data_IF_155014742973
#
_entry.id   IF_155014742973
#
_cell.length_a   1.000
_cell.length_b   1.000
_cell.length_c   1.000
_cell.angle_alpha   90.00
_cell.angle_beta   90.00
_cell.angle_gamma   90.00
#
_symmetry.space_group_name_H-M   'P 1'
#
loop_
_entity.id
_entity.type
_entity.pdbx_description
1 polymer ?
#
# COMPACT_ATOMS: atom_id res chain seq x y z
N UNK A 1 17.02 -10.89 -1.15
CA UNK A 1 16.41 -12.37 -1.04
C UNK A 1 16.39 -13.31 -2.61
N UNK A 2 15.63 -12.60 -3.65
CA UNK A 2 15.89 -12.96 -4.53
C UNK A 2 16.80 -12.45 -5.67
N UNK A 3 17.44 -11.28 -5.34
CA UNK A 3 18.52 -10.75 -6.35
C UNK A 3 19.48 -11.04 -7.09
N UNK A 4 19.91 -11.99 -6.60
CA UNK A 4 20.98 -12.96 -7.59
C UNK A 4 19.98 -13.68 -8.86
N UNK A 5 18.78 -13.59 -9.23
CA UNK A 5 17.96 -14.58 -10.35
C UNK A 5 17.51 -12.99 -10.80
N UNK A 6 17.39 -11.79 -10.82
CA UNK A 6 16.25 -10.97 -11.10
C UNK A 6 17.24 -10.90 -12.57
N UNK A 7 18.41 -10.73 -12.90
CA UNK A 7 19.14 -10.86 -14.45
C UNK A 7 18.98 -11.76 -15.50
N UNK A 8 18.31 -13.30 -14.49
CA UNK A 8 17.83 -14.10 -15.53
C UNK A 8 16.06 -14.48 -15.86
N UNK A 9 15.76 -13.74 -14.74
CA UNK A 9 14.36 -14.02 -14.62
C UNK A 9 13.00 -14.04 -16.00
N UNK A 10 12.31 -14.66 -16.11
CA UNK A 10 11.72 -14.34 -17.55
C UNK A 10 10.64 -12.88 -16.73
N UNK A 11 10.03 -12.16 -18.11
CA UNK A 11 9.18 -11.53 -17.99
C UNK A 11 7.92 -11.34 -16.63
N UNK A 12 7.25 -12.66 -16.92
CA UNK A 12 6.08 -13.33 -15.80
C UNK A 12 6.58 -13.19 -14.45
N UNK A 13 8.41 -13.88 -14.21
CA UNK A 13 8.68 -14.12 -12.87
C UNK A 13 8.86 -12.81 -12.19
N UNK A 14 9.70 -12.21 -12.82
CA UNK A 14 9.89 -10.53 -12.93
C UNK A 14 8.50 -9.65 -12.50
N UNK A 15 7.65 -9.92 -13.26
CA UNK A 15 6.37 -9.68 -12.55
C UNK A 15 5.85 -10.03 -11.63
N UNK A 16 6.00 -11.46 -11.13
CA UNK A 16 5.45 -12.30 -10.18
C UNK A 16 6.14 -11.62 -9.13
N UNK A 17 7.23 -11.15 -8.93
CA UNK A 17 8.43 -10.60 -8.07
C UNK A 17 8.00 -8.93 -7.70
N UNK A 18 7.60 -8.42 -8.54
CA UNK A 18 7.01 -6.47 -8.55
C UNK A 18 5.42 -6.93 -7.70
N UNK A 19 4.64 -8.01 -8.66
CA UNK A 19 2.75 -7.94 -7.76
C UNK A 19 3.13 -8.18 -6.49
N UNK A 20 4.33 -9.25 -5.86
CA UNK A 20 4.37 -9.80 -4.69
C UNK A 20 4.75 -8.45 -3.65
N UNK A 21 5.71 -7.63 -4.13
CA UNK A 21 6.18 -6.35 -3.50
C UNK A 21 5.19 -5.18 -3.07
N UNK A 22 4.33 -5.32 -4.34
CA UNK A 22 3.35 -4.23 -3.92
C UNK A 22 1.81 -4.72 -2.98
N UNK A 23 1.62 -5.83 -3.45
CA UNK A 23 0.41 -6.91 -2.98
C UNK A 23 0.22 -6.79 -1.62
N UNK A 24 1.97 -6.77 -0.90
CA UNK A 24 1.98 -6.81 0.91
C UNK A 24 2.77 -5.43 1.09
N UNK A 25 2.70 -5.33 2.54
CA UNK A 25 3.00 -4.44 3.19
C UNK A 25 4.61 -5.30 4.26
N UNK A 26 5.53 -4.17 4.41
CA UNK A 26 6.45 -4.44 5.21
C UNK A 26 6.28 -4.93 6.81
N UNK A 27 6.99 -5.69 7.30
CA UNK A 27 6.27 -5.92 8.54
C UNK A 27 7.14 -4.34 9.74
N UNK A 28 7.96 -3.54 9.11
CA UNK A 28 8.32 -2.40 9.75
C UNK A 28 7.34 -1.50 9.78
N UNK A 29 6.37 -1.52 8.88
CA UNK A 29 5.40 -0.77 8.60
C UNK A 29 3.81 -1.10 9.47
N UNK A 30 3.87 -2.15 9.63
CA UNK A 30 2.84 -2.71 10.19
C UNK A 30 2.64 -2.20 11.67
N UNK A 31 3.12 -2.00 12.65
CA UNK A 31 3.39 -1.71 13.73
C UNK A 31 2.49 0.16 13.69
N UNK A 32 2.89 0.57 13.00
CA UNK A 32 2.51 1.70 12.47
C UNK A 32 1.00 1.86 12.09
N UNK A 33 0.64 1.52 11.52
CA UNK A 33 -1.14 1.38 10.93
C UNK A 33 -1.67 0.45 12.17
N UNK A 34 -1.41 -0.32 13.27
CA UNK A 34 -1.86 -0.78 14.20
C UNK A 34 -1.90 0.06 15.76
N UNK A 35 -0.81 1.60 15.29
CA UNK A 35 -0.97 2.27 16.15
C UNK A 35 -1.83 3.27 15.83
N UNK A 36 -2.75 3.22 14.80
CA UNK A 36 -3.32 4.40 14.06
C UNK A 36 -4.85 3.26 14.19
N UNK A 37 -5.17 2.50 15.36
CA UNK A 37 -6.15 1.48 15.77
C UNK A 37 -6.80 0.89 14.79
N UNK A 38 -5.89 0.47 13.68
CA UNK A 38 -6.08 -0.87 12.93
C UNK A 38 -6.20 -2.29 13.62
N UNK A 39 -7.28 -3.13 13.51
CA UNK A 39 -7.16 -4.34 14.28
C UNK A 39 -6.04 -5.32 13.90
N UNK A 40 -4.90 -5.60 14.56
CA UNK A 40 -3.66 -6.29 14.07
C UNK A 40 -3.76 -7.41 13.85
N UNK A 41 -5.07 -8.10 13.84
CA UNK A 41 -5.15 -9.15 13.18
C UNK A 41 -5.82 -9.49 11.80
N UNK A 42 -6.48 -7.93 11.45
CA UNK A 42 -6.68 -8.04 10.06
C UNK A 42 -5.42 -7.68 9.00
N UNK A 43 -4.80 -7.02 9.73
CA UNK A 43 -2.67 -6.91 8.85
C UNK A 43 -2.03 -7.89 8.60
N UNK A 44 -2.34 -8.71 9.79
CA UNK A 44 -1.53 -10.19 9.84
C UNK A 44 -1.88 -11.15 8.77
N UNK A 45 -3.19 -10.94 9.04
CA UNK A 45 -4.09 -11.69 7.87
C UNK A 45 -4.18 -11.64 6.44
N UNK A 46 -4.05 -10.08 6.00
CA UNK A 46 -4.05 -9.79 5.04
C UNK A 46 -2.51 -9.89 4.34
N UNK A 47 -0.95 -9.55 5.41
CA UNK A 47 -0.37 -9.71 5.18
C UNK A 47 0.10 -11.58 4.41
N UNK A 48 -0.38 -11.81 5.07
CA UNK A 48 -0.12 -13.49 4.61
C UNK A 48 -1.36 -13.79 3.38
N UNK A 49 -2.40 -13.14 3.14
CA UNK A 49 -3.10 -13.72 2.19
C UNK A 49 -2.51 -12.74 1.05
N UNK A 50 -1.34 -11.77 0.79
CA UNK A 50 -0.76 -11.14 0.03
C UNK A 50 -0.35 -11.97 -0.76
N UNK A 51 1.07 -13.16 -0.53
CA UNK A 51 1.48 -13.96 -0.56
C UNK A 51 0.60 -14.76 -2.24
N UNK A 52 -0.10 -15.65 -1.86
CA UNK A 52 -0.51 -16.31 -2.54
C UNK A 52 -1.46 -15.59 -3.47
N UNK A 53 -2.14 -14.29 -3.21
CA UNK A 53 -3.15 -13.28 -3.90
C UNK A 53 -2.03 -12.68 -4.73
N UNK A 54 -1.09 -11.79 -4.76
CA UNK A 54 0.10 -11.35 -5.49
C UNK A 54 0.48 -12.39 -6.72
N UNK A 55 0.86 -13.67 -6.49
CA UNK A 55 1.15 -14.65 -7.12
C UNK A 55 -0.13 -15.22 -8.09
N UNK A 56 -1.23 -15.05 -8.03
CA UNK A 56 -2.76 -15.33 -8.49
C UNK A 56 -2.46 -14.34 -9.66
N UNK A 57 -2.61 -12.89 -9.52
CA UNK A 57 -2.64 -11.73 -9.89
C UNK A 57 -1.81 -11.88 -10.75
N UNK A 58 -0.98 -12.12 -10.35
CA UNK A 58 0.40 -11.76 -11.61
C UNK A 58 0.49 -12.67 -12.53
N UNK A 59 -0.09 -14.07 -12.08
CA UNK A 59 0.24 -15.13 -13.17
C UNK A 59 -1.29 -15.42 -13.93
N UNK A 60 -2.20 -14.63 -13.92
CA UNK A 60 -3.36 -14.08 -14.19
C UNK A 60 -3.23 -13.31 -15.42
N UNK A 61 -2.56 -11.74 -14.99
CA UNK A 61 -2.09 -10.74 -16.12
C UNK A 61 -0.97 -11.20 -16.91
N UNK A 62 0.54 -11.76 -16.75
CA UNK A 62 1.18 -12.11 -17.55
C UNK A 62 1.56 -13.46 -17.04
N UNK A 63 0.76 -14.46 -17.77
CA UNK A 63 1.15 -15.75 -17.50
C UNK A 63 2.86 -16.12 -17.70
N UNK A 64 3.74 -17.33 -17.82
CA UNK A 64 4.22 -17.30 -18.08
C UNK A 64 4.22 -18.90 -19.12
N UNK A 65 5.17 -18.24 -20.05
CA UNK A 65 5.85 -18.71 -21.54
C UNK A 65 6.43 -19.38 -21.76
N UNK A 66 7.92 -18.38 -21.39
CA UNK A 66 9.31 -19.24 -21.40
C UNK A 66 9.62 -20.27 -20.26
N UNK A 67 10.87 -20.76 -20.81
CA UNK A 67 11.26 -21.79 -20.02
C UNK A 67 12.12 -21.24 -18.43
N UNK A 68 11.90 -21.80 -17.33
CA UNK A 68 12.56 -21.11 -16.12
C UNK A 68 13.91 -21.13 -15.65
N UNK A 69 14.48 -20.57 -15.26
CA UNK A 69 16.23 -21.20 -15.66
C UNK A 69 15.66 -21.33 -13.86
N UNK A 70 15.94 -22.60 -13.66
CA UNK A 70 16.18 -23.77 -12.66
C UNK A 70 17.96 -23.18 -12.34
N UNK A 71 18.15 -22.50 -11.63
CA UNK A 71 20.06 -22.35 -11.88
C UNK A 71 20.09 -23.51 -9.90
N UNK A 72 19.97 -24.38 -9.79
CA UNK A 72 20.80 -25.43 -8.74
C UNK A 72 21.99 -24.49 -7.84
N UNK A 73 22.43 -23.42 -8.41
CA UNK A 73 23.91 -22.87 -7.84
C UNK A 73 23.00 -21.33 -7.40
N UNK A 74 21.97 -21.46 -7.10
CA UNK A 74 21.38 -20.13 -6.57
C UNK A 74 22.25 -20.03 -5.02
N UNK A 75 22.72 -20.65 -4.37
CA UNK A 75 23.48 -20.63 -2.93
C UNK A 75 24.78 -19.95 -2.94
N UNK A 76 25.56 -20.28 -4.40
CA UNK A 76 26.80 -19.74 -4.93
C UNK A 76 26.44 -18.35 -5.16
N UNK A 77 25.59 -18.03 -5.86
CA UNK A 77 25.41 -16.36 -6.09
C UNK A 77 24.89 -15.08 -5.22
N UNK A 78 24.80 -16.05 -4.13
CA UNK A 78 24.38 -15.26 -2.65
C UNK A 78 25.77 -14.85 -2.51
N UNK A 79 25.94 -13.43 -3.09
CA UNK A 79 27.25 -12.33 -2.49
C UNK A 79 27.64 -12.46 -1.51
N UNK A 80 28.34 -12.73 -0.87
CA UNK A 80 28.43 -12.56 0.87
C UNK A 80 28.17 -10.74 1.05
N UNK A 81 27.17 -10.12 1.30
CA UNK A 81 26.59 -8.85 1.50
C UNK A 81 26.77 -8.94 3.31
N UNK A 82 27.26 -7.88 3.26
CA UNK A 82 28.04 -7.74 4.48
C UNK A 82 26.66 -8.20 6.17
N UNK A 83 27.02 -9.60 6.44
CA UNK A 83 26.13 -9.67 7.30
C UNK A 83 26.70 -9.31 8.82
N UNK A 84 25.92 -8.86 9.50
CA UNK A 84 25.72 -8.45 10.64
C UNK A 84 26.92 -8.89 11.46
N UNK A 85 27.75 -8.39 12.15
CA UNK A 85 29.07 -9.34 13.20
C UNK A 85 28.75 -10.02 14.07
N UNK A 86 27.39 -9.53 15.19
CA UNK A 86 26.74 -10.30 15.57
C UNK A 86 25.02 -9.40 16.13
N UNK A 87 24.68 -10.19 16.98
CA UNK A 87 22.78 -9.78 17.51
C UNK A 87 23.12 -8.34 17.51
N UNK A 88 24.10 -7.63 18.20
CA UNK A 88 24.01 -6.05 18.47
C UNK A 88 23.94 -5.46 17.57
N UNK A 89 25.15 -5.62 16.31
CA UNK A 89 25.56 -5.05 15.19
C UNK A 89 24.28 -5.49 13.96
N UNK A 90 23.49 -6.43 14.01
CA UNK A 90 22.08 -6.46 13.83
C UNK A 90 20.89 -5.30 13.97
N UNK A 91 20.81 -5.50 15.11
CA UNK A 91 19.85 -4.90 15.90
C UNK A 91 20.35 -3.32 16.01
N UNK A 92 21.41 -2.70 15.88
CA UNK A 92 22.02 -2.00 15.64
C UNK A 92 21.67 -0.87 14.54
N UNK A 93 21.98 -2.09 13.11
CA UNK A 93 21.33 -1.99 11.82
C UNK A 93 20.00 -1.59 11.34
N UNK A 94 19.50 -2.57 11.80
CA UNK A 94 18.14 -2.51 12.05
C UNK A 94 17.42 -1.13 12.44
N UNK A 95 17.74 -0.39 13.56
CA UNK A 95 17.70 0.96 14.25
C UNK A 95 17.93 1.65 13.14
N UNK A 96 19.05 1.94 13.14
CA UNK A 96 19.31 3.11 11.80
C UNK A 96 18.64 3.16 10.36
N UNK A 97 17.92 1.92 10.14
CA UNK A 97 17.27 1.56 8.95
C UNK A 97 15.61 2.14 9.08
N UNK A 98 15.62 1.76 10.56
CA UNK A 98 13.96 2.10 11.40
C UNK A 98 13.90 3.67 11.05
N UNK A 99 15.21 4.39 11.51
CA UNK A 99 14.49 5.32 11.99
C UNK A 99 14.97 6.15 10.39
N UNK A 100 15.62 6.05 9.40
CA UNK A 100 15.36 6.18 8.05
C UNK A 100 13.95 6.29 7.47
N UNK A 101 13.78 4.97 7.71
CA UNK A 101 12.33 4.62 7.38
C UNK A 101 10.98 5.59 7.97
N UNK A 102 11.33 5.96 9.34
CA UNK A 102 10.76 6.77 10.34
C UNK A 102 10.79 8.19 9.87
N UNK A 103 11.42 9.29 9.40
CA UNK A 103 11.94 10.07 8.93
C UNK A 103 11.09 10.24 7.99
N UNK A 104 11.53 9.24 6.72
CA UNK A 104 10.48 9.42 5.45
C UNK A 104 9.08 9.58 5.46
N UNK A 105 8.60 8.34 6.36
CA UNK A 105 7.17 8.07 6.26
C UNK A 105 6.79 9.16 7.36
N UNK A 106 7.43 10.32 8.26
CA UNK A 106 7.10 11.23 8.73
C UNK A 106 6.94 12.48 8.13
N UNK A 107 8.14 12.52 7.32
CA UNK A 107 7.91 13.81 5.74
C UNK A 107 7.15 13.81 4.48
N UNK A 108 7.06 12.86 4.41
CA UNK A 108 6.06 12.12 3.13
C UNK A 108 4.41 12.11 3.33
N UNK A 109 4.51 12.06 4.72
CA UNK A 109 2.90 12.41 5.33
C UNK A 109 2.97 13.47 5.43
N UNK A 110 3.50 14.77 6.01
CA UNK A 110 3.35 15.84 6.64
C UNK A 110 3.23 16.40 5.12
N UNK A 111 3.65 16.49 3.66
CA UNK A 111 3.92 16.57 2.66
C UNK A 111 2.47 16.53 2.13
N UNK A 112 2.27 15.43 1.75
CA UNK A 112 0.89 14.75 1.32
C UNK A 112 -0.53 15.56 2.08
N UNK A 113 -0.80 15.25 3.13
CA UNK A 113 -1.50 16.10 4.11
C UNK A 113 -1.93 17.46 3.55
N UNK A 114 -0.62 18.49 3.51
CA UNK A 114 -0.50 19.73 3.14
C UNK A 114 -0.69 19.92 1.36
N UNK A 115 -0.55 19.09 0.27
CA UNK A 115 -1.03 18.68 -0.93
C UNK A 115 -2.70 18.63 -0.98
N UNK A 116 -2.77 17.85 0.09
CA UNK A 116 -3.99 17.41 -0.36
C UNK A 116 -5.48 18.55 0.39
N UNK A 117 -4.76 18.95 1.51
CA UNK A 117 -5.28 20.36 1.94
C UNK A 117 -5.44 21.49 1.03
N UNK A 118 -4.53 21.66 0.24
CA UNK A 118 -4.19 22.42 -0.97
C UNK A 118 -5.21 22.43 -2.07
N UNK A 119 -5.13 21.64 -2.80
CA UNK A 119 -6.03 20.55 -3.38
C UNK A 119 -7.31 20.75 -2.51
N UNK A 120 -8.12 20.56 -1.42
CA UNK A 120 -9.05 20.76 -1.58
C UNK A 120 -9.55 22.10 -1.52
N UNK A 121 -8.96 22.71 -0.63
CA UNK A 121 -9.15 24.30 -0.90
C UNK A 121 -9.40 24.91 -2.59
N UNK A 122 -8.61 24.63 -3.41
CA UNK A 122 -8.39 24.87 -4.69
C UNK A 122 -9.78 24.07 -5.78
N UNK A 123 -10.28 22.66 -5.16
CA UNK A 123 -11.64 21.70 -5.46
C UNK A 123 -12.98 22.25 -4.83
N UNK A 124 -12.67 23.38 -3.91
CA UNK A 124 -14.04 23.56 -3.02
C UNK A 124 -14.02 25.44 -3.57
N UNK A 125 -12.83 26.12 -4.16
CA UNK A 125 -13.01 26.95 -4.63
C UNK A 125 -13.91 27.03 -5.93
N UNK A 126 -13.35 25.71 -6.39
CA UNK A 126 -13.90 25.63 -8.30
C UNK A 126 -15.39 25.23 -7.73
N UNK A 127 -15.68 24.40 -7.03
CA UNK A 127 -17.13 23.59 -6.35
C UNK A 127 -17.95 25.09 -6.50
N UNK A 128 -17.47 25.89 -5.46
CA UNK A 128 -18.17 27.02 -5.43
C UNK A 128 -18.85 27.74 -6.39
N UNK A 129 -18.19 27.96 -7.81
CA UNK A 129 -18.63 28.33 -8.54
C UNK A 129 -19.72 27.61 -9.67
N UNK A 130 -20.40 26.64 -8.63
CA UNK A 130 -21.44 25.47 -9.39
C UNK A 130 -22.01 24.95 -7.69
N UNK A 131 -21.97 26.13 -7.44
CA UNK A 131 -23.23 25.88 -5.92
C UNK A 131 -22.68 24.50 -4.97
N UNK A 132 -21.58 23.98 -5.26
CA UNK A 132 -21.10 23.02 -4.47
C UNK A 132 -19.65 22.75 -4.07
N UNK A 133 -19.55 24.05 -3.04
CA UNK A 133 -17.99 24.61 -2.12
C UNK A 133 -17.65 23.15 -1.37
N UNK A 134 -18.61 22.06 -0.93
CA UNK A 134 -17.73 20.68 -0.05
C UNK A 134 -16.96 20.04 -0.80
N UNK A 135 -16.61 20.13 -2.26
CA UNK A 135 -16.19 19.62 -3.08
C UNK A 135 -14.63 19.15 -2.81
N UNK A 136 -14.51 18.11 -2.73
CA UNK A 136 -12.97 17.63 -2.11
C UNK A 136 -12.32 16.27 -3.11
N UNK A 137 -11.50 16.34 -2.86
CA UNK A 137 -10.74 15.00 -3.43
C UNK A 137 -11.08 13.55 -2.56
N UNK A 138 -11.63 13.76 -1.78
CA UNK A 138 -11.86 12.32 -0.80
C UNK A 138 -13.49 12.24 -1.41
N UNK A 139 -13.77 13.54 -1.85
CA UNK A 139 -15.10 13.00 -2.50
C UNK A 139 -15.33 12.53 -3.79
N UNK A 140 -14.13 13.42 -4.30
CA UNK A 140 -13.66 12.54 -5.70
C UNK A 140 -13.42 11.41 -6.44
N UNK A 141 -13.13 10.77 -5.35
CA UNK A 141 -12.55 9.42 -4.92
C UNK A 141 -13.66 8.70 -4.28
N UNK A 142 -14.10 9.31 -3.95
CA UNK A 142 -15.19 8.25 -3.08
C UNK A 142 -16.17 7.90 -4.37
N UNK A 143 -16.52 8.67 -5.40
CA UNK A 143 -17.51 8.42 -6.33
C UNK A 143 -17.04 8.08 -7.20
N UNK A 144 -15.73 7.66 -7.44
CA UNK A 144 -14.82 7.26 -8.41
C UNK A 144 -14.81 5.36 -8.19
N UNK A 145 -14.50 5.60 -6.64
CA UNK A 145 -13.99 3.99 -6.19
C UNK A 145 -15.19 3.32 -5.27
N UNK A 146 -16.76 4.15 -5.11
CA UNK A 146 -17.58 3.62 -4.51
C UNK A 146 -18.14 2.31 -5.55
N UNK A 147 -18.16 2.14 -6.24
CA UNK A 147 -18.61 0.93 -7.29
C UNK A 147 -17.55 -0.56 -7.28
N UNK A 148 -16.02 0.00 -7.07
CA UNK A 148 -15.55 -0.84 -6.33
C UNK A 148 -15.31 -1.19 -5.07
N UNK A 149 -16.00 -0.27 -4.16
CA UNK A 149 -15.86 -0.89 -2.74
C UNK A 149 -17.26 -1.38 -2.76
N UNK A 150 -18.17 -1.74 -3.36
CA UNK A 150 -19.22 -2.31 -3.27
C UNK A 150 -19.17 -3.82 -4.16
N UNK A 151 -18.18 -3.56 -5.11
CA UNK A 151 -18.17 -5.34 -5.79
C UNK A 151 -17.45 -5.86 -4.77
N UNK A 152 -16.90 -5.53 -3.44
CA UNK A 152 -15.61 -6.34 -2.89
C UNK A 152 -16.40 -6.13 -1.46
N UNK A 153 -17.38 -5.77 -1.77
CA UNK A 153 -18.53 -6.42 -0.51
C UNK A 153 -18.83 -5.87 0.40
N UNK A 154 -18.90 -4.07 0.25
CA UNK A 154 -19.18 -3.23 0.89
C UNK A 154 -20.79 -2.26 1.10
N UNK A 155 -21.30 -2.49 1.65
CA UNK A 155 -22.92 -1.57 1.42
C UNK A 155 -23.17 -0.68 1.16
N UNK A 156 -24.04 -0.82 0.00
CA UNK A 156 -23.88 0.93 -0.97
C UNK A 156 -24.03 1.90 -0.18
N UNK A 157 -24.46 2.18 1.00
CA UNK A 157 -24.92 3.08 2.02
C UNK A 157 -23.83 3.65 2.30
N UNK A 158 -22.36 2.71 2.76
CA UNK A 158 -20.83 2.77 3.20
C UNK A 158 -20.34 3.05 2.37
N UNK A 159 -20.04 2.67 0.69
CA UNK A 159 -19.58 2.72 -0.02
C UNK A 159 -19.13 3.94 -0.61
N UNK A 160 -19.57 5.26 -0.52
CA UNK A 160 -18.99 6.51 -0.64
C UNK A 160 -17.68 6.17 0.11
N UNK A 161 -17.77 6.11 1.26
CA UNK A 161 -16.33 6.52 2.86
C UNK A 161 -15.55 5.27 1.93
N UNK A 162 -16.21 4.08 2.01
CA UNK A 162 -14.97 3.05 1.77
C UNK A 162 -13.94 3.05 0.64
N UNK A 163 -14.90 3.69 -0.48
CA UNK A 163 -14.24 3.90 -1.70
C UNK A 163 -13.21 5.20 -1.74
N UNK A 164 -13.37 6.30 -0.63
CA UNK A 164 -12.37 7.17 -0.78
C UNK A 164 -11.12 6.91 0.14
N UNK A 165 -11.35 5.93 1.00
CA UNK A 165 -9.78 5.47 1.56
C UNK A 165 -9.33 4.25 0.07
N UNK A 166 -10.05 3.60 -0.43
CA UNK A 166 -9.48 2.76 -1.32
C UNK A 166 -8.91 3.67 -2.47
N UNK A 167 -9.18 5.16 -2.70
CA UNK A 167 -8.93 5.77 -4.13
C UNK A 167 -7.79 6.49 -3.25
N UNK A 168 -7.90 7.00 -2.14
CA UNK A 168 -6.67 7.65 -1.26
C UNK A 168 -5.31 7.06 -1.32
N UNK A 169 -5.29 5.43 -1.13
CA UNK A 169 -4.72 4.32 -1.39
C UNK A 169 -3.95 4.60 -2.39
N UNK A 170 -4.79 4.07 -3.41
CA UNK A 170 -3.90 3.97 -5.19
C UNK A 170 -3.72 5.25 -5.51
N UNK A 171 -4.12 6.50 -5.21
CA UNK A 171 -3.05 7.62 -5.88
C UNK A 171 -2.16 8.64 -4.99
N UNK A 172 -2.28 8.19 -3.70
CA UNK A 172 -1.54 8.59 -2.72
C UNK A 172 -0.68 7.70 -2.29
N UNK A 173 -1.03 7.21 -1.33
CA UNK A 173 -0.50 5.62 -0.66
C UNK A 173 -1.07 5.20 0.14
N UNK A 174 -0.80 3.93 1.35
CA UNK A 174 -1.71 3.28 2.32
C UNK A 174 -1.21 4.07 3.28
N UNK A 175 -0.99 4.91 3.68
CA UNK A 175 -0.30 5.49 4.94
C UNK A 175 -1.01 6.55 5.22
N UNK A 176 -1.84 7.49 4.43
CA UNK A 176 -2.54 8.10 4.24
C UNK A 176 -4.05 8.07 4.73
N UNK A 177 -4.07 6.99 3.69
CA UNK A 177 -5.52 6.44 3.86
C UNK A 177 -5.42 5.79 5.17
N UNK A 178 -4.69 5.08 6.00
CA UNK A 178 -4.99 4.34 7.08
C UNK A 178 -5.44 5.61 8.09
N UNK A 179 -4.47 6.61 7.82
CA UNK A 179 -4.56 7.80 8.83
C UNK A 179 -5.72 8.19 8.68
N UNK A 180 -6.75 8.60 8.01
CA UNK A 180 -7.49 9.06 7.67
C UNK A 180 -8.49 8.01 7.76
N UNK A 181 -8.47 7.05 7.86
CA UNK A 181 -9.68 5.78 8.12
C UNK A 181 -9.56 5.21 9.51
N UNK A 182 -8.04 5.88 10.40
CA UNK A 182 -8.38 5.51 11.89
C UNK A 182 -9.19 6.34 12.67
N UNK A 183 -9.71 7.54 11.96
CA UNK A 183 -10.88 8.52 12.29
C UNK A 183 -12.17 8.13 12.77
N UNK A 184 -12.36 6.59 11.64
CA UNK A 184 -13.73 6.14 11.78
C UNK A 184 -13.38 5.01 12.48
N UNK A 185 -12.28 4.35 13.10
CA UNK A 185 -11.63 3.21 14.17
C UNK A 185 -11.99 3.69 15.49
N UNK A 186 -12.00 4.85 15.99
CA UNK A 186 -12.51 5.23 17.15
C UNK A 186 -14.08 4.69 17.48
N UNK A 187 -14.57 4.75 18.72
CA UNK A 187 -15.96 4.35 19.60
C UNK A 187 -17.08 5.67 18.59
N UNK A 188 -17.82 4.70 18.70
CA UNK A 188 -19.17 5.19 17.55
C UNK A 188 -19.51 6.82 17.96
N UNK A 189 -19.42 6.87 19.47
CA UNK A 189 -19.87 8.15 19.91
C UNK A 189 -18.64 9.41 19.53
N UNK A 190 -17.69 9.00 18.92
CA UNK A 190 -15.87 10.01 19.21
C UNK A 190 -16.71 9.86 17.67
N UNK A 191 -16.78 9.21 16.51
CA UNK A 191 -16.80 8.91 15.45
C UNK A 191 -18.34 9.81 14.91
N UNK A 192 -19.17 10.02 15.73
CA UNK A 192 -20.79 10.44 15.10
C UNK A 192 -20.48 12.22 15.88
N UNK A 193 -19.39 12.19 17.12
CA UNK A 193 -19.50 13.70 17.56
C UNK A 193 -18.59 14.48 16.59
N UNK A 194 -17.59 13.73 15.87
CA UNK A 194 -16.65 14.63 14.68
C UNK A 194 -17.79 14.44 13.57
N UNK A 195 -19.09 14.01 13.57
CA UNK A 195 -19.84 14.70 11.73
C UNK A 195 -19.58 13.42 10.67
N UNK A 196 -18.61 12.34 11.51
CA UNK A 196 -18.51 10.92 10.47
C UNK A 196 -19.51 10.35 10.86
N UNK A 197 -19.59 9.48 9.48
CA UNK A 197 -20.15 8.07 9.30
C UNK A 197 -20.09 7.08 10.44
N UNK A 198 -20.87 6.35 11.33
CA UNK A 198 -20.51 5.26 11.66
C UNK A 198 -20.44 4.08 10.98
N UNK A 199 -19.37 3.07 10.45
CA UNK A 199 -19.03 2.27 9.93
C UNK A 199 -19.65 0.51 10.30
N UNK A 200 -20.23 -0.04 9.90
CA UNK A 200 -20.05 -1.64 10.24
C UNK A 200 -18.81 -1.85 10.66
N UNK A 201 -18.70 -2.99 11.04
CA UNK A 201 -17.54 -4.09 11.70
C UNK A 201 -17.20 -4.39 10.43
N UNK A 202 -18.05 -4.86 9.47
CA UNK A 202 -18.21 -5.89 8.59
C UNK A 202 -17.06 -4.97 7.38
N UNK A 203 -17.63 -3.67 7.31
CA UNK A 203 -17.02 -2.57 6.62
C UNK A 203 -15.56 -2.13 6.84
N UNK A 204 -15.28 -2.18 7.91
CA UNK A 204 -13.99 -1.66 8.65
C UNK A 204 -13.30 -2.72 8.64
N UNK A 205 -12.96 -3.87 8.35
CA UNK A 205 -12.60 -4.82 8.48
C UNK A 205 -12.15 -5.06 6.78
N UNK A 206 -13.70 -5.26 5.46
CA UNK A 206 -12.65 -4.90 4.23
C UNK A 206 -11.87 -3.73 4.06
N UNK A 207 -12.24 -2.54 4.17
CA UNK A 207 -11.35 -1.29 4.42
C UNK A 207 -10.07 -1.97 4.67
N UNK A 208 -10.01 -2.51 5.90
CA UNK A 208 -8.50 -2.80 6.39
C UNK A 208 -7.75 -3.91 5.39
N UNK A 209 -8.46 -4.90 5.28
CA UNK A 209 -7.84 -5.64 3.97
C UNK A 209 -7.30 -4.83 2.75
N UNK A 210 -8.28 -4.26 2.00
CA UNK A 210 -8.09 -3.45 1.08
C UNK A 210 -7.24 -2.59 1.01
N UNK A 211 -6.68 -1.81 2.16
CA UNK A 211 -5.61 -0.70 2.20
C UNK A 211 -4.17 -1.45 2.66
N UNK A 212 -4.36 -2.97 2.92
CA UNK A 212 -2.96 -3.59 3.49
C UNK A 212 -2.28 -4.12 2.20
N UNK A 213 -1.82 -2.75 1.24
CA UNK A 213 -0.69 -3.02 0.64
C UNK A 213 -0.34 -1.83 0.09
N UNK A 214 1.00 -2.15 -0.68
CA UNK A 214 1.89 -0.92 -0.96
C UNK A 214 1.62 -0.90 -2.58
N UNK A 215 0.44 -1.20 -3.15
CA UNK A 215 0.45 -1.40 -4.49
C UNK A 215 -0.38 0.30 -4.76
N UNK A 216 0.19 1.39 -5.25
CA UNK A 216 0.20 2.78 -5.37
C UNK A 216 0.81 3.42 -6.82
N UNK A 217 0.78 4.36 -7.20
CA UNK A 217 1.43 5.09 -8.33
C UNK A 217 2.83 5.20 -7.98
N UNK A 218 3.01 5.49 -6.66
CA UNK A 218 4.72 5.82 -6.33
C UNK A 218 5.60 4.72 -5.91
N UNK A 219 4.25 3.68 -5.44
CA UNK A 219 5.53 1.76 -5.53
C UNK A 219 5.90 1.64 -6.39
N UNK A 220 5.14 1.88 -7.67
CA UNK A 220 5.35 1.35 -8.90
C UNK A 220 6.93 1.97 -9.74
N UNK A 221 6.59 3.41 -9.68
CA UNK A 221 7.86 4.24 -9.75
C UNK A 221 9.15 3.96 -8.90
N UNK A 222 8.89 3.36 -7.73
CA UNK A 222 9.99 2.63 -6.91
C UNK A 222 10.55 1.86 -6.95
N UNK A 223 9.78 1.03 -7.40
CA UNK A 223 10.06 -0.37 -7.85
C UNK A 223 10.77 -0.48 -8.95
N UNK A 224 10.28 0.43 -9.84
CA UNK A 224 10.68 0.35 -11.11
C UNK A 224 12.32 1.02 -11.26
N UNK A 225 12.46 1.92 -10.38
CA UNK A 225 14.12 2.41 -9.98
C UNK A 225 14.84 1.39 -9.19
N UNK A 226 14.66 0.77 -8.59
CA UNK A 226 15.07 -0.06 -7.31
C UNK A 226 15.36 -1.74 -8.41
N UNK A 227 14.08 -2.13 -9.10
CA UNK A 227 14.90 -3.67 -9.72
C UNK A 227 15.80 -2.86 -11.04
N UNK A 228 15.39 -2.09 -11.48
CA UNK A 228 15.91 -1.27 -13.11
C UNK A 228 17.80 -1.22 -12.54
N UNK A 229 18.42 -0.88 -11.04
CA UNK A 229 19.59 -0.81 -10.91
C UNK A 229 20.27 -2.46 -10.65
N UNK A 230 19.40 -3.63 -10.77
CA UNK A 230 19.77 -4.74 -10.62
C UNK A 230 19.64 -5.88 -11.91
N UNK A 231 19.75 -4.79 -12.80
CA UNK A 231 19.48 -5.28 -14.35
C UNK A 231 18.44 -5.81 -14.97
N UNK A 232 17.57 -5.65 -14.27
CA UNK A 232 15.95 -5.64 -14.80
C UNK A 232 15.63 -5.24 -16.20
N UNK A 233 16.38 -5.09 -17.07
CA UNK A 233 16.06 -4.43 -18.28
C UNK A 233 15.04 -5.21 -19.13
N UNK A 234 13.71 -4.66 -19.65
CA UNK A 234 12.89 -5.30 -20.27
C UNK A 234 13.54 -5.88 -21.59
N UNK A 235 13.81 -7.00 -21.65
CA UNK A 235 14.10 -7.70 -23.38
C UNK A 235 13.40 -7.07 -24.32
N UNK A 236 13.71 -5.78 -24.77
CA UNK A 236 12.92 -5.32 -26.17
C UNK A 236 12.75 -6.16 -27.45
#
# INVERSE_FOLDING_TARGET
MVRPYIATMTQSELFAVMCGGLASVAGSVLAGYAQMGVPLEYLIAASFMAAPGGLLFAKLMVPETEKTHDTDDATKLIAEEERPANVIDAAASGAASGMQLALNVGAMLLAFIALIALLNGMLGGIGGWFNYPQLSLELLLGWIFSPIAFLIGVPWSEAMTAGSFIGQKIIVNEFVAFMNFGAYLRPDEAVTADGLQVLSAHTKAIISFALCGFANLSSVAILLGGLGQHGAEPSS
#
